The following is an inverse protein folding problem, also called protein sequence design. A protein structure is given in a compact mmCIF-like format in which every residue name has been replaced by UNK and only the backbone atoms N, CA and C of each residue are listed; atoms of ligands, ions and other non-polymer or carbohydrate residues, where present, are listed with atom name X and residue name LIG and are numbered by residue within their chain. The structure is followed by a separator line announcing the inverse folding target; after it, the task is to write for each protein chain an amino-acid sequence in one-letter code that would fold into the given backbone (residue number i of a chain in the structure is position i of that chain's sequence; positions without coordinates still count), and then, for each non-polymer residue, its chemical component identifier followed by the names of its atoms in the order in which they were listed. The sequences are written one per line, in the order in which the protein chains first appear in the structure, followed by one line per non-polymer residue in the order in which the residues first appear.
data_IF_769688619731
#
_entry.id   IF_769688619731
#
_cell.length_a   1.000
_cell.length_b   1.000
_cell.length_c   1.000
_cell.angle_alpha   90.00
_cell.angle_beta   90.00
_cell.angle_gamma   90.00
#
_symmetry.space_group_name_H-M   'P 1'
#
loop_
_entity.id
_entity.type
_entity.pdbx_description
1 polymer ?
#
# COMPACT_ATOMS: atom_id res chain seq x y z
N UNK A 1 -3.98 7.15 -16.54
CA UNK A 1 -3.74 7.18 -15.11
C UNK A 1 -2.24 8.24 -14.35
N UNK A 2 -2.14 9.38 -15.74
CA UNK A 2 -1.42 10.45 -15.05
C UNK A 2 -2.10 11.49 -14.91
N UNK A 3 -3.48 12.06 -15.11
CA UNK A 3 -4.09 12.97 -14.09
C UNK A 3 -4.66 11.98 -12.27
N UNK A 4 -4.90 10.99 -12.14
CA UNK A 4 -4.75 9.87 -11.08
C UNK A 4 -3.61 9.90 -10.55
N UNK A 5 -2.54 9.29 -10.87
CA UNK A 5 -1.24 10.08 -9.92
C UNK A 5 -0.53 11.08 -9.59
N UNK A 6 -1.19 11.96 -10.80
CA UNK A 6 -0.48 13.51 -10.33
C UNK A 6 -1.54 14.04 -8.92
N UNK A 7 -3.05 13.49 -9.14
CA UNK A 7 -4.05 14.02 -7.98
C UNK A 7 -3.11 13.53 -6.56
N UNK A 8 -3.15 11.98 -6.63
CA UNK A 8 -2.67 11.81 -5.28
C UNK A 8 -0.95 11.95 -4.68
N UNK A 9 0.12 12.13 -5.68
CA UNK A 9 1.04 12.90 -5.37
C UNK A 9 1.36 14.45 -4.87
N UNK A 10 0.40 15.40 -5.66
CA UNK A 10 0.66 16.55 -5.45
C UNK A 10 -1.12 16.84 -4.30
N UNK A 11 -1.92 16.23 -4.26
CA UNK A 11 -2.76 16.55 -3.26
C UNK A 11 -3.16 15.73 -2.03
N UNK A 12 -2.60 14.65 -1.45
CA UNK A 12 -2.90 13.57 -0.74
C UNK A 12 -1.78 12.82 -0.47
N UNK A 13 -0.70 12.86 -0.93
CA UNK A 13 0.48 11.47 -0.32
C UNK A 13 1.32 12.60 0.62
N UNK A 14 1.51 12.04 1.99
CA UNK A 14 2.51 12.83 2.74
C UNK A 14 3.65 12.61 2.51
N UNK A 15 3.94 13.21 1.87
CA UNK A 15 5.72 12.44 1.48
C UNK A 15 6.73 13.85 1.69
N UNK A 16 7.88 13.21 2.01
CA UNK A 16 8.99 14.17 1.74
C UNK A 16 10.31 13.63 0.85
N UNK A 17 10.36 13.79 -0.15
CA UNK A 17 11.76 13.82 -1.24
C UNK A 17 12.96 13.65 -1.10
N UNK A 18 13.15 14.57 -0.21
CA UNK A 18 14.41 14.63 0.49
C UNK A 18 14.70 13.69 1.36
N UNK A 19 13.86 13.15 2.05
CA UNK A 19 13.85 12.05 3.06
C UNK A 19 12.93 10.61 2.83
N UNK A 20 13.05 10.04 1.22
CA UNK A 20 12.29 9.15 1.09
C UNK A 20 12.05 7.64 2.48
N UNK A 21 12.46 7.59 3.24
CA UNK A 21 12.50 7.12 4.39
C UNK A 21 11.95 7.81 5.32
N UNK A 22 11.91 8.88 5.58
CA UNK A 22 10.52 9.45 6.61
C UNK A 22 9.62 8.80 7.11
N UNK A 23 10.07 8.44 8.32
CA UNK A 23 8.98 7.66 9.00
C UNK A 23 7.42 7.68 8.91
N UNK A 24 7.09 9.12 8.93
CA UNK A 24 5.54 9.83 9.01
C UNK A 24 5.18 10.10 7.79
N UNK A 25 5.89 9.52 6.87
CA UNK A 25 4.89 9.19 5.36
C UNK A 25 4.65 8.61 5.12
N UNK A 26 3.25 8.90 4.22
CA UNK A 26 2.46 8.09 3.92
C UNK A 26 2.97 6.44 3.09
N UNK A 27 2.45 5.52 2.86
CA UNK A 27 2.95 4.66 1.88
C UNK A 27 1.81 4.75 0.28
N UNK A 28 2.57 4.30 -0.34
CA UNK A 28 2.05 4.30 -1.93
C UNK A 28 2.45 3.38 -2.49
N UNK A 29 1.23 2.42 -2.88
CA UNK A 29 1.48 1.31 -3.82
C UNK A 29 1.25 0.98 -5.05
N UNK A 30 1.98 1.01 -6.30
CA UNK A 30 1.28 0.64 -7.52
C UNK A 30 1.16 -0.83 -7.29
N UNK A 31 0.36 -1.65 -7.28
CA UNK A 31 -0.03 -3.15 -7.67
C UNK A 31 -0.01 -3.07 -8.92
N UNK A 32 -0.49 -2.71 -10.18
CA UNK A 32 -0.04 -3.45 -11.65
C UNK A 32 1.11 -2.81 -11.70
N UNK A 33 1.80 -3.19 -11.36
CA UNK A 33 3.77 -3.12 -11.22
C UNK A 33 4.10 -2.51 -12.80
N UNK A 34 3.05 -3.44 -13.89
CA UNK A 34 3.52 -3.14 -15.36
C UNK A 34 3.11 -1.52 -15.86
N UNK A 35 2.56 -0.49 -15.49
CA UNK A 35 2.39 0.81 -15.19
C UNK A 35 3.37 1.51 -14.09
N UNK A 36 4.46 0.90 -14.56
CA UNK A 36 5.41 1.16 -13.79
C UNK A 36 6.28 2.96 -13.85
N UNK A 37 6.07 3.41 -14.98
CA UNK A 37 6.35 4.68 -15.70
C UNK A 37 5.57 5.60 -15.03
N UNK A 38 4.39 5.44 -14.66
CA UNK A 38 3.42 6.43 -13.99
C UNK A 38 3.99 6.80 -12.82
N UNK A 39 4.46 5.76 -11.83
CA UNK A 39 5.39 6.01 -10.49
C UNK A 39 6.43 6.61 -10.76
N UNK A 40 7.32 6.01 -11.85
CA UNK A 40 8.43 6.99 -12.05
C UNK A 40 8.72 8.66 -12.63
N UNK A 41 7.51 8.80 -13.07
CA UNK A 41 7.12 10.13 -13.59
C UNK A 41 7.09 10.70 -12.24
N UNK A 42 5.89 10.78 -11.71
CA UNK A 42 5.89 11.30 -10.28
C UNK A 42 6.97 11.58 -9.48
N UNK A 43 7.85 10.34 -9.56
CA UNK A 43 8.94 10.78 -8.26
C UNK A 43 10.27 11.35 -8.68
N UNK A 44 10.44 11.54 -10.22
CA UNK A 44 10.92 12.38 -10.62
C UNK A 44 10.29 14.16 -10.75
N UNK A 45 9.47 14.13 -11.06
CA UNK A 45 8.55 15.28 -11.73
C UNK A 45 8.91 16.30 -9.38
N UNK A 46 8.64 15.06 -8.31
CA UNK A 46 8.32 15.15 -7.09
C UNK A 46 9.85 15.47 -6.50
N UNK A 47 11.12 14.93 -6.81
CA UNK A 47 11.98 15.28 -6.54
C UNK A 47 12.90 14.18 -5.57
N UNK A 48 12.93 13.16 -6.26
CA UNK A 48 13.22 11.62 -5.07
C UNK A 48 14.37 11.29 -5.87
N UNK A 49 15.45 12.44 -6.41
CA UNK A 49 16.34 12.17 -7.30
C UNK A 49 16.76 11.13 -8.25
N UNK A 50 15.60 10.80 -8.89
CA UNK A 50 15.69 10.45 -9.95
C UNK A 50 15.78 11.53 -11.07
N UNK A 51 16.77 11.03 -12.05
CA UNK A 51 17.12 12.37 -13.48
C UNK A 51 16.61 11.88 -14.39
N UNK A 52 16.59 13.09 -15.48
CA UNK A 52 15.60 12.46 -16.60
C UNK A 52 16.58 11.15 -17.72
N UNK A 53 17.83 11.02 -17.68
CA UNK A 53 18.03 9.88 -18.06
C UNK A 53 18.00 8.82 -17.15
N UNK A 54 17.69 8.84 -15.96
CA UNK A 54 17.45 7.62 -15.78
C UNK A 54 15.91 7.37 -16.53
N UNK A 55 14.79 8.15 -16.84
CA UNK A 55 13.77 7.90 -17.48
C UNK A 55 13.95 7.43 -18.87
N UNK A 56 15.27 8.20 -19.28
CA UNK A 56 15.69 8.13 -20.91
C UNK A 56 16.14 6.13 -20.76
N UNK A 57 16.64 5.69 -19.78
CA UNK A 57 17.02 4.64 -19.45
C UNK A 57 16.17 3.38 -18.58
N UNK A 58 14.63 3.69 -18.98
CA UNK A 58 13.38 3.00 -18.88
C UNK A 58 13.39 1.75 -19.35
N UNK A 59 13.87 0.13 -18.62
CA UNK A 59 13.83 -1.11 -18.60
C UNK A 59 15.06 -1.15 -19.44
N UNK A 60 15.76 -0.05 -19.26
CA UNK A 60 17.33 -0.29 -20.04
C UNK A 60 18.60 -1.40 -19.92
N UNK A 61 17.97 -2.43 -18.91
CA UNK A 61 18.79 -3.50 -18.45
C UNK A 61 19.07 -3.63 -16.85
N UNK A 62 20.38 -4.21 -16.42
CA UNK A 62 20.46 -4.37 -15.38
C UNK A 62 20.80 -3.11 -14.63
N UNK A 63 21.31 -2.16 -15.06
CA UNK A 63 22.12 -1.01 -14.37
C UNK A 63 20.54 0.16 -14.57
N UNK A 64 19.56 -0.15 -15.02
CA UNK A 64 18.42 0.84 -14.81
C UNK A 64 17.97 1.27 -13.46
N UNK A 65 17.76 2.70 -13.19
CA UNK A 65 17.06 2.89 -11.89
C UNK A 65 15.27 2.71 -12.23
N UNK A 66 15.10 2.41 -13.09
CA UNK A 66 13.35 2.63 -13.67
C UNK A 66 13.08 1.18 -14.60
N UNK A 67 13.20 0.45 -13.43
CA UNK A 67 13.02 -1.05 -14.17
C UNK A 67 11.63 -1.24 -14.99
N UNK A 68 11.21 -2.02 -15.18
CA UNK A 68 10.10 -2.62 -16.39
C UNK A 68 8.76 -2.76 -15.19
N UNK A 69 8.90 -3.65 -13.81
CA UNK A 69 8.08 -3.09 -12.66
C UNK A 69 8.96 -2.27 -11.91
N UNK A 70 8.02 -1.95 -10.50
CA UNK A 70 8.89 -1.30 -9.24
C UNK A 70 9.47 -2.05 -8.66
N UNK A 71 10.58 -2.04 -8.40
CA UNK A 71 11.63 -2.83 -7.48
C UNK A 71 12.00 -2.00 -5.69
N UNK A 72 11.40 -2.47 -4.62
CA UNK A 72 11.84 -1.94 -3.65
C UNK A 72 13.13 -1.96 -3.45
N UNK A 73 14.03 -0.78 -2.85
CA UNK A 73 15.44 -0.88 -2.31
C UNK A 73 16.17 -0.36 -3.85
N UNK A 74 15.39 -0.18 -4.70
CA UNK A 74 16.60 0.09 -6.07
C UNK A 74 15.91 1.23 -6.60
N UNK A 75 14.93 2.08 -6.85
CA UNK A 75 14.32 3.05 -6.55
C UNK A 75 13.99 4.22 -5.69
N UNK A 76 14.58 5.07 -5.02
CA UNK A 76 13.96 5.65 -4.08
C UNK A 76 12.34 6.21 -4.22
N UNK A 77 11.43 6.13 -2.87
CA UNK A 77 10.01 6.28 -3.11
C UNK A 77 9.42 5.16 -3.45
N UNK A 78 9.79 3.97 -3.63
CA UNK A 78 9.20 2.27 -3.85
C UNK A 78 9.37 1.58 -2.43
N UNK A 79 8.28 1.53 -2.18
CA UNK A 79 7.75 0.97 -1.01
C UNK A 79 7.54 -0.32 -1.45
N UNK A 80 7.33 -0.90 -2.48
CA UNK A 80 7.15 -2.44 -2.36
C UNK A 80 7.44 -2.94 -4.00
N UNK A 81 8.16 -4.09 -4.46
CA UNK A 81 8.62 -4.83 -5.60
C UNK A 81 6.73 -5.41 -6.16
N UNK A 82 6.69 -4.95 -7.02
CA UNK A 82 5.66 -5.19 -7.68
C UNK A 82 5.47 -5.89 -9.37
N UNK A 83 4.37 -6.71 -9.89
CA UNK A 83 4.44 -6.96 -10.95
C UNK A 83 3.40 -8.32 -11.17
N UNK A 84 3.42 -9.40 -10.13
CA UNK A 84 2.48 -10.14 -10.35
C UNK A 84 0.73 -9.34 -9.54
N UNK A 85 0.12 -9.70 -10.48
CA UNK A 85 -0.89 -8.87 -10.20
C UNK A 85 -1.55 -9.84 -8.65
N UNK A 86 -2.35 -8.57 -7.85
CA UNK A 86 -3.27 -8.46 -7.18
C UNK A 86 -2.62 -8.61 -5.78
N UNK A 87 -0.57 -8.74 -6.15
CA UNK A 87 0.26 -9.18 -4.91
C UNK A 87 -0.10 -7.89 -4.21
N UNK A 88 0.44 -6.73 -4.85
CA UNK A 88 0.60 -5.21 -4.42
C UNK A 88 -0.75 -5.05 -3.61
N UNK A 89 -2.08 -4.96 -4.47
CA UNK A 89 -3.35 -5.04 -3.75
C UNK A 89 -3.21 -5.79 -2.28
N UNK A 90 -3.11 -7.09 -1.88
CA UNK A 90 -2.83 -7.85 -0.93
C UNK A 90 -1.71 -7.17 -0.04
N UNK A 91 -0.42 -6.94 -0.10
CA UNK A 91 0.56 -6.63 0.40
C UNK A 91 0.52 -5.07 1.00
N UNK A 92 -0.29 -3.58 0.48
CA UNK A 92 -0.62 -2.70 1.13
C UNK A 92 -1.91 -2.65 1.77
N UNK A 93 -2.95 -3.76 1.91
CA UNK A 93 -3.90 -4.31 2.96
C UNK A 93 -2.86 -4.90 4.51
N UNK A 94 -1.31 -5.82 4.23
CA UNK A 94 -0.35 -5.69 5.31
C UNK A 94 0.22 -4.51 5.69
N UNK A 95 0.44 -3.27 4.58
CA UNK A 95 0.89 -2.34 4.98
C UNK A 95 -0.15 -1.21 6.41
N UNK A 96 -1.53 -1.31 6.00
CA UNK A 96 -2.11 -0.65 7.10
C UNK A 96 -2.44 -1.72 8.06
N UNK A 97 -2.39 -3.11 8.63
CA UNK A 97 -2.19 -3.63 9.17
C UNK A 97 -0.79 -3.21 9.89
N UNK A 98 0.16 -3.52 9.76
CA UNK A 98 1.56 -3.12 10.00
C UNK A 98 1.36 -1.54 10.69
N UNK A 99 0.83 -0.17 10.10
CA UNK A 99 0.49 0.96 10.60
C UNK A 99 -0.20 0.48 11.92
N UNK A 100 -1.28 0.21 11.74
CA UNK A 100 -1.82 -0.35 13.29
C UNK A 100 -1.66 -1.00 14.36
N UNK A 101 -0.93 -1.85 13.85
CA UNK A 101 0.17 -2.73 14.96
C UNK A 101 1.48 -2.30 15.61
N UNK A 102 2.19 -1.26 14.58
CA UNK A 102 2.71 -0.19 15.21
C UNK A 102 2.62 0.87 16.06
N UNK A 103 1.47 1.54 15.85
CA UNK A 103 0.26 2.51 16.81
C UNK A 103 0.27 1.95 17.70
N UNK A 104 -0.14 0.95 17.75
CA UNK A 104 -1.18 0.05 19.04
C UNK A 104 -0.04 -0.28 19.67
N UNK A 105 1.46 -0.35 19.28
CA UNK A 105 2.45 -0.98 20.09
C UNK A 105 2.97 0.24 20.88
N UNK A 106 3.15 1.77 20.60
CA UNK A 106 3.80 2.28 21.03
C UNK A 106 3.17 3.27 21.44
N UNK A 107 2.07 4.01 20.83
CA UNK A 107 1.17 4.88 20.85
C UNK A 107 -0.46 4.09 20.73
N UNK A 108 -0.82 3.64 21.79
CA UNK A 108 -2.35 3.38 21.56
C UNK A 108 -3.57 3.74 22.21
N UNK A 109 -2.72 5.12 23.27
CA UNK A 109 -3.89 5.88 23.68
C UNK A 109 -3.93 7.90 23.08
N UNK A 110 -2.98 7.81 21.79
CA UNK A 110 -3.14 8.65 21.26
C UNK A 110 -4.74 9.06 20.21
N UNK A 111 -5.52 9.95 19.89
CA UNK A 111 -6.12 9.94 19.45
C UNK A 111 -6.25 9.81 18.07
N UNK A 112 -7.13 9.10 17.18
CA UNK A 112 -6.94 8.78 15.40
C UNK A 112 -6.06 10.22 14.75
N UNK A 113 -5.36 10.17 14.45
CA UNK A 113 -4.30 10.90 13.57
C UNK A 113 -3.67 12.00 13.99
N UNK A 114 -3.56 11.92 15.60
CA UNK A 114 -2.66 12.41 16.31
C UNK A 114 -1.71 11.62 16.78
N UNK A 115 -1.37 10.61 16.15
CA UNK A 115 0.28 9.84 16.55
C UNK A 115 0.90 10.32 15.36
N UNK A 116 2.46 10.29 15.80
CA UNK A 116 3.31 10.41 14.99
C UNK A 116 3.32 9.02 14.24
N UNK A 117 2.96 7.31 14.32
CA UNK A 117 2.47 6.41 13.66
C UNK A 117 1.54 6.44 12.81
N UNK A 118 0.46 7.43 13.31
CA UNK A 118 -0.40 7.52 12.01
C UNK A 118 -0.07 8.08 10.83
N UNK A 119 -0.35 6.82 9.87
CA UNK A 119 -0.61 7.62 7.93
C UNK A 119 -0.82 6.49 7.54
N UNK A 120 -1.10 7.26 5.95
CA UNK A 120 -2.12 6.61 5.58
C UNK A 120 -1.74 5.53 4.01
N UNK A 121 -2.44 4.62 3.64
CA UNK A 121 -1.99 3.43 2.40
C UNK A 121 -2.79 3.87 1.44
N UNK A 122 -1.94 3.95 0.62
CA UNK A 122 -2.78 4.68 -1.34
C UNK A 122 -2.08 3.88 -1.99
N UNK A 123 -2.94 2.72 -3.02
CA UNK A 123 -3.26 2.30 -3.69
C UNK A 123 -3.43 2.46 -5.21
N UNK A 124 -3.15 2.45 -5.98
CA UNK A 124 -3.58 2.15 -7.56
C UNK A 124 -3.25 0.55 -8.09
N UNK A 125 -4.84 0.33 -8.59
CA UNK A 125 -4.65 -0.88 -9.11
C UNK A 125 -6.00 -1.09 -10.52
N UNK A 126 -5.46 -2.05 -11.26
CA UNK A 126 -6.12 -2.46 -12.79
C UNK A 126 -6.66 -3.28 -12.25
N UNK A 127 -7.66 -3.63 -13.24
CA UNK A 127 -9.22 -5.01 -13.42
C UNK A 127 -8.24 -6.24 -13.21
N UNK A 128 -6.76 -6.34 -13.42
CA UNK A 128 -6.59 -7.68 -13.63
C UNK A 128 -5.97 -8.00 -12.14
N UNK A 129 -5.53 -6.59 -11.58
CA UNK A 129 -5.62 -6.93 -9.83
C UNK A 129 -6.74 -7.42 -8.89
N UNK A 130 -8.05 -6.61 -9.90
CA UNK A 130 -9.22 -7.07 -8.80
C UNK A 130 -9.63 -8.44 -9.24
N UNK A 131 -9.19 -9.20 -10.76
CA UNK A 131 -9.83 -10.32 -10.96
C UNK A 131 -8.90 -11.59 -9.85
N UNK A 132 -7.71 -11.09 -9.74
CA UNK A 132 -7.15 -11.88 -8.84
C UNK A 132 -7.74 -12.48 -7.51
N UNK A 133 -7.44 -13.55 -7.66
CA UNK A 133 -8.44 -14.45 -6.24
C UNK A 133 -7.88 -13.68 -4.82
N UNK A 134 -6.71 -13.41 -5.00
CA UNK A 134 -6.24 -12.78 -3.78
C UNK A 134 -6.72 -11.85 -3.20
N UNK A 135 -7.26 -10.77 -3.89
CA UNK A 135 -7.80 -9.44 -3.93
C UNK A 135 -8.79 -9.35 -3.51
N UNK A 136 -9.65 -10.47 -3.76
CA UNK A 136 -11.15 -10.89 -2.61
C UNK A 136 -10.85 -11.19 -1.38
N UNK A 137 -9.81 -12.05 -1.29
CA UNK A 137 -9.48 -12.12 0.03
C UNK A 137 -9.34 -11.40 0.67
N UNK A 138 -8.28 -10.64 0.39
CA UNK A 138 -7.80 -9.48 1.22
C UNK A 138 -8.66 -8.25 1.49
N UNK A 139 -9.46 -8.13 0.38
CA UNK A 139 -10.29 -7.18 0.53
C UNK A 139 -11.45 -7.50 1.81
N UNK A 140 -12.25 -8.66 1.51
CA UNK A 140 -13.01 -9.59 2.97
C UNK A 140 -12.13 -9.18 3.51
N UNK A 141 -10.59 -9.18 4.14
CA UNK A 141 -10.11 -8.88 5.61
C UNK A 141 -9.54 -7.61 5.80
N UNK A 142 -9.41 -6.91 5.15
CA UNK A 142 -9.28 -5.19 5.10
C UNK A 142 -11.00 -4.60 5.89
N UNK A 143 -11.89 -4.89 4.84
CA UNK A 143 -13.34 -4.68 5.69
C UNK A 143 -13.76 -5.29 6.85
N UNK A 144 -13.21 -6.39 7.07
CA UNK A 144 -13.70 -6.90 8.57
C UNK A 144 -12.68 -6.25 9.76
N UNK A 145 -11.55 -6.11 9.42
CA UNK A 145 -10.33 -5.04 10.44
C UNK A 145 -10.89 -3.54 9.93
N UNK A 146 -11.96 -2.98 9.41
CA UNK A 146 -12.28 -1.36 9.19
C UNK A 146 -10.96 -0.56 8.97
N UNK A 147 -10.25 -1.05 7.86
CA UNK A 147 -8.75 -0.43 7.74
C UNK A 147 -8.73 0.97 7.33
N UNK A 148 -9.12 1.84 8.32
CA UNK A 148 -9.68 3.26 7.48
C UNK A 148 -8.61 4.51 6.77
N UNK A 149 -7.73 3.70 6.90
CA UNK A 149 -6.27 4.46 6.66
C UNK A 149 -5.66 3.87 5.12
N UNK A 150 -6.16 2.71 4.57
CA UNK A 150 -6.27 2.28 3.18
C UNK A 150 -7.05 2.85 2.37
N UNK A 151 -6.73 3.63 1.34
CA UNK A 151 -7.34 4.18 -0.09
C UNK A 151 -7.10 3.63 -1.10
N UNK A 152 -7.58 3.01 -2.23
CA UNK A 152 -7.53 2.34 -3.47
C UNK A 152 -8.21 2.81 -4.48
N UNK A 153 -7.39 3.60 -5.29
CA UNK A 153 -8.15 4.06 -6.98
C UNK A 153 -7.71 2.73 -7.75
N UNK A 154 -9.44 2.27 -8.05
CA UNK A 154 -9.21 1.21 -8.94
C UNK A 154 -9.70 1.94 -10.75
N UNK A 155 -8.05 1.75 -11.67
CA UNK A 155 -8.37 2.45 -12.96
C UNK A 155 -8.86 1.45 -13.90
N UNK A 156 -10.45 1.81 -14.14
CA UNK A 156 -11.28 1.06 -14.77
C UNK A 156 -11.45 1.47 -16.20
N UNK A 157 -9.97 1.02 -17.17
CA UNK A 157 -10.01 1.22 -18.23
C UNK A 157 -10.35 0.19 -19.48
N UNK A 158 -10.73 -0.91 -18.74
CA UNK A 158 -11.69 -1.95 -19.30
C UNK A 158 -10.69 -2.58 -20.54
N UNK A 159 -9.04 -2.30 -20.11
CA UNK A 159 -8.45 -3.19 -21.02
C UNK A 159 -7.48 -3.61 -20.42
N UNK A 160 -7.14 -4.89 -21.13
CA UNK A 160 -6.06 -6.04 -20.96
C UNK A 160 -5.29 -6.55 -21.93
N UNK A 161 -4.11 -7.22 -22.07
CA UNK A 161 -3.92 -7.61 -23.01
C UNK A 161 -4.24 -8.13 -24.14
N UNK A 162 -5.50 -9.09 -24.05
CA UNK A 162 -6.06 -9.60 -24.71
C UNK A 162 -7.76 -9.10 -25.66
N UNK A 163 -7.57 -7.96 -24.75
CA UNK A 163 -8.92 -7.11 -25.29
C UNK A 163 -9.68 -6.40 -24.52
N UNK A 164 -11.12 -5.83 -24.27
CA UNK A 164 -11.97 -5.62 -23.68
C UNK A 164 -12.02 -6.68 -22.56
N UNK A 165 -12.08 -6.11 -20.60
CA UNK A 165 -12.43 -6.65 -20.43
C UNK A 165 -14.08 -7.14 -20.17
N UNK A 166 -14.89 -6.94 -21.05
CA UNK A 166 -16.38 -7.73 -21.26
C UNK A 166 -15.95 -9.25 -21.34
N UNK A 167 -14.94 -9.77 -21.88
CA UNK A 167 -14.64 -11.03 -22.14
C UNK A 167 -14.90 -11.46 -21.36
N UNK A 168 -14.48 -11.74 -19.92
CA UNK A 168 -13.76 -12.24 -18.75
C UNK A 168 -14.29 -11.21 -17.31
N UNK A 169 -14.97 -10.22 -16.96
CA UNK A 169 -15.10 -9.58 -16.18
C UNK A 169 -16.61 -8.86 -16.64
N UNK A 170 -17.73 -10.18 -16.04
CA UNK A 170 -18.91 -9.69 -16.18
C UNK A 170 -19.89 -8.92 -14.42
N UNK A 171 -19.06 -8.90 -13.29
CA UNK A 171 -19.59 -8.71 -12.20
C UNK A 171 -19.24 -7.05 -12.24
N UNK A 172 -20.37 -6.64 -11.39
CA UNK A 172 -20.20 -4.97 -10.46
C UNK A 172 -19.13 -4.51 -9.40
N UNK A 173 -18.23 -4.26 -10.32
CA UNK A 173 -16.44 -4.31 -8.75
C UNK A 173 -16.85 -3.29 -7.92
N UNK A 174 -17.96 -2.82 -8.03
CA UNK A 174 -18.71 -1.40 -6.57
C UNK A 174 -18.99 -2.30 -5.66
N UNK A 175 -20.71 -3.15 -6.16
CA UNK A 175 -21.10 -3.60 -5.47
C UNK A 175 -20.18 -4.94 -4.99
N UNK A 176 -19.21 -5.52 -5.46
CA UNK A 176 -18.68 -6.58 -4.58
C UNK A 176 -18.00 -5.93 -3.67
N UNK A 177 -17.24 -4.95 -3.81
CA UNK A 177 -16.53 -4.12 -2.88
C UNK A 177 -17.53 -4.17 -1.78
N UNK A 178 -18.66 -3.41 -2.19
CA UNK A 178 -19.69 -2.44 -1.17
C UNK A 178 -20.04 -4.09 -0.01
N UNK A 179 -20.50 -5.31 -0.56
CA UNK A 179 -20.58 -6.32 -0.25
C UNK A 179 -19.44 -7.14 0.65
N UNK A 180 -18.42 -6.69 0.63
CA UNK A 180 -17.05 -7.13 1.75
C UNK A 180 -17.23 -5.75 2.82
N UNK A 181 -17.76 -4.97 2.74
CA UNK A 181 -17.81 -3.92 3.92
C UNK A 181 -17.12 -2.18 3.47
N UNK A 182 -16.84 -2.26 1.81
CA UNK A 182 -15.82 -1.19 1.98
C UNK A 182 -17.09 -0.24 1.73
N UNK A 183 -16.20 1.29 1.63
CA UNK A 183 -16.97 2.21 1.30
C UNK A 183 -16.17 2.50 -0.33
N UNK A 184 -17.60 2.96 -1.44
CA UNK A 184 -16.90 3.19 -2.49
C UNK A 184 -17.71 4.06 -3.32
N UNK A 185 -16.84 4.57 -4.25
CA UNK A 185 -17.53 5.86 -4.93
C UNK A 185 -16.87 5.54 -6.42
N UNK A 186 -16.90 6.41 -7.06
CA UNK A 186 -17.13 6.27 -8.48
C UNK A 186 -16.68 7.99 -9.26
N UNK A 187 -15.72 7.92 -10.04
CA UNK A 187 -15.53 9.30 -10.48
C UNK A 187 -15.36 9.07 -11.94
N UNK A 188 -15.27 9.42 -13.08
CA UNK A 188 -15.14 9.53 -14.43
C UNK A 188 -14.65 10.61 -15.41
N UNK A 189 -13.13 10.23 -15.62
CA UNK A 189 -13.02 11.29 -17.23
C UNK A 189 -13.84 11.51 -18.42
N UNK A 190 -14.31 10.33 -18.30
CA UNK A 190 -15.26 9.89 -19.79
C UNK A 190 -16.86 11.15 -19.43
N UNK A 191 -17.10 11.64 -20.10
CA UNK A 191 -18.28 12.52 -20.03
C UNK A 191 -19.16 11.96 -20.35
N UNK A 192 -21.34 11.89 -20.17
CA UNK A 192 -22.06 11.56 -21.04
C UNK A 192 -21.92 11.74 -22.30
N UNK A 193 -21.52 12.55 -22.88
CA UNK A 193 -21.34 12.60 -24.31
C UNK A 193 -20.67 11.88 -25.26
N UNK A 194 -19.54 11.10 -24.38
CA UNK A 194 -18.28 10.27 -24.91
C UNK A 194 -17.14 11.29 -25.05
N UNK A 195 -17.08 12.36 -24.68
CA UNK A 195 -15.36 13.41 -24.51
C UNK A 195 -15.13 12.91 -23.68
N UNK A 196 -13.92 13.12 -23.32
CA UNK A 196 -12.55 12.58 -22.16
C UNK A 196 -12.29 14.37 -21.27
N UNK A 197 -12.79 14.39 -19.95
CA UNK A 197 -11.93 15.59 -19.73
C UNK A 197 -10.91 15.28 -18.28
N UNK A 198 -9.72 15.60 -18.36
CA UNK A 198 -8.80 15.10 -17.10
C UNK A 198 -9.24 16.82 -15.92
N UNK A 199 -10.46 15.93 -15.53
CA UNK A 199 -10.96 16.87 -14.24
C UNK A 199 -10.33 16.53 -12.97
N UNK A 200 -8.76 16.72 -12.55
CA UNK A 200 -7.93 16.57 -11.75
C UNK A 200 -8.62 17.32 -10.27
N UNK A 201 -9.12 18.14 -10.28
CA UNK A 201 -9.85 18.68 -9.08
C UNK A 201 -11.09 18.34 -8.58
N UNK A 202 -12.21 17.76 -9.79
CA UNK A 202 -13.31 16.81 -9.25
C UNK A 202 -12.77 15.20 -8.79
N UNK A 203 -11.44 15.04 -9.18
CA UNK A 203 -11.30 13.91 -8.78
C UNK A 203 -10.58 13.57 -7.04
N UNK A 204 -10.35 15.00 -7.23
CA UNK A 204 -9.67 15.33 -5.71
C UNK A 204 -10.50 15.20 -4.03
N UNK A 205 -11.73 16.02 -5.08
CA UNK A 205 -13.38 16.53 -4.33
C UNK A 205 -13.37 15.07 -3.96
N UNK A 206 -13.44 14.23 -5.02
CA UNK A 206 -13.99 12.65 -4.48
C UNK A 206 -13.26 12.02 -3.83
N UNK A 207 -12.25 12.14 -3.71
CA UNK A 207 -11.16 11.15 -2.96
C UNK A 207 -11.59 11.90 -1.62
N UNK A 208 -11.61 13.41 -1.45
CA UNK A 208 -11.47 13.99 -0.23
C UNK A 208 -12.86 13.43 0.45
N UNK A 209 -13.71 13.60 -0.02
CA UNK A 209 -15.71 13.01 0.43
C UNK A 209 -15.38 11.92 0.86
N UNK A 210 -15.02 11.20 0.21
CA UNK A 210 -14.92 9.90 0.75
C UNK A 210 -14.09 8.92 1.64
N UNK A 211 -13.06 9.92 2.04
CA UNK A 211 -12.30 9.90 3.13
C UNK A 211 -12.77 10.41 4.45
N UNK A 212 -13.60 11.73 3.85
CA UNK A 212 -14.49 12.22 5.18
C UNK A 212 -15.58 11.27 5.63
N UNK A 213 -16.32 10.73 4.65
CA UNK A 213 -17.65 10.09 4.55
C UNK A 213 -17.56 8.70 5.94
N UNK A 214 -16.07 8.19 5.17
CA UNK A 214 -15.93 6.63 5.98
C UNK A 214 -14.41 6.71 6.60
N UNK A 215 -14.65 7.19 7.90
CA UNK A 215 -12.85 6.99 8.23
C UNK A 215 -12.60 5.91 8.99
N UNK A 216 -13.51 4.89 9.24
CA UNK A 216 -12.91 3.49 9.73
C UNK A 216 -13.50 2.18 8.26
N UNK A 217 -13.64 2.96 6.97
CA UNK A 217 -13.71 2.12 6.04
C UNK A 217 -12.49 1.87 5.46
N UNK A 218 -12.13 0.97 4.42
CA UNK A 218 -11.10 0.91 3.42
C UNK A 218 -12.49 1.47 2.71
N UNK A 219 -11.12 2.27 1.32
CA UNK A 219 -12.24 2.89 0.31
C UNK A 219 -11.55 2.54 -0.85
N UNK A 220 -12.59 2.41 -1.85
CA UNK A 220 -12.17 1.66 -3.17
C UNK A 220 -13.00 2.62 -3.98
N UNK A 221 -12.33 4.16 -4.63
CA UNK A 221 -12.72 4.80 -5.72
C UNK A 221 -12.49 4.29 -6.89
N UNK A 222 -13.31 4.04 -7.94
CA UNK A 222 -13.48 3.79 -9.52
C UNK A 222 -13.17 5.17 -9.99
N UNK A 223 -12.38 4.84 -11.13
CA UNK A 223 -11.83 5.96 -12.02
C UNK A 223 -12.20 5.47 -13.19
N UNK A 224 -13.39 6.08 -14.46
CA UNK A 224 -13.09 5.41 -15.54
C UNK A 224 -12.00 6.10 -16.33
N UNK A 225 -11.51 5.46 -17.13
CA UNK A 225 -10.63 6.43 -18.12
C UNK A 225 -9.90 5.57 -19.12
N UNK A 226 -9.58 6.34 -19.84
CA UNK A 226 -9.26 5.45 -21.60
C UNK A 226 -7.26 5.47 -21.62
N UNK A 227 -7.24 4.00 -21.56
CA UNK A 227 -5.78 3.84 -21.88
C UNK A 227 -5.30 4.75 -23.36
N UNK A 228 -4.31 5.34 -22.93
CA UNK A 228 -3.60 5.60 -24.39
C UNK A 228 -4.52 7.04 -24.77
N UNK A 229 -5.09 7.85 -24.16
CA UNK A 229 -5.83 9.12 -24.45
C UNK A 229 -4.65 10.10 -24.71
N UNK A 230 -4.55 11.17 -25.45
CA UNK A 230 -5.44 11.23 -26.49
C UNK A 230 -4.76 10.79 -27.44
N UNK A 231 -3.82 9.72 -27.97
CA UNK A 231 -3.13 9.32 -28.51
C UNK A 231 -3.87 8.85 -30.05
N UNK A 232 -3.53 9.37 -31.18
CA UNK A 232 -4.14 9.10 -32.40
C UNK A 232 -4.38 7.72 -32.77
N UNK A 233 -5.13 6.98 -33.41
CA UNK A 233 -5.43 5.67 -33.62
C UNK A 233 -5.21 4.35 -32.44
N UNK A 234 -4.70 5.07 -31.36
CA UNK A 234 -4.16 4.35 -30.10
C UNK A 234 -5.03 4.20 -28.61
N UNK A 235 -6.10 5.08 -28.59
CA UNK A 235 -6.46 5.29 -27.49
C UNK A 235 -7.87 4.93 -27.39
N UNK A 236 -7.66 3.58 -26.22
CA UNK A 236 -9.16 2.84 -26.22
C UNK A 236 -8.94 1.46 -26.62
N UNK A 237 -7.20 1.13 -27.36
CA UNK A 237 -6.85 -0.18 -28.12
C UNK A 237 -6.12 -0.72 -27.20
N UNK A 238 -6.43 -2.38 -27.30
CA UNK A 238 -5.64 -3.08 -26.52
C UNK A 238 -4.10 -3.13 -26.68
N UNK A 239 -3.70 -2.84 -27.95
CA UNK A 239 -2.20 -3.23 -28.38
C UNK A 239 -1.50 -1.95 -27.72
N UNK A 240 -2.20 -0.70 -26.98
CA UNK A 240 -1.74 0.06 -26.15
C UNK A 240 -1.28 -0.27 -24.79
N UNK A 241 -2.09 -1.76 -24.53
CA UNK A 241 -1.57 -1.92 -23.02
C UNK A 241 -0.17 -2.83 -22.71
N UNK A 242 0.53 -3.09 -23.83
CA UNK A 242 1.69 -4.02 -23.51
C UNK A 242 2.67 -3.57 -24.65
N UNK A 243 2.26 -3.16 -25.91
CA UNK A 243 2.70 -2.76 -27.39
C UNK A 243 3.63 -1.02 -26.92
N UNK A 244 4.74 -0.79 -27.74
CA UNK A 244 4.91 0.25 -28.49
C UNK A 244 4.04 1.09 -28.82
N UNK A 245 3.68 2.11 -28.73
CA UNK A 245 2.66 3.09 -29.35
C UNK A 245 3.03 3.41 -30.68
N UNK A 246 4.17 3.29 -31.15
CA UNK A 246 4.99 3.74 -32.43
C UNK A 246 5.42 5.04 -33.14
N UNK A 247 6.13 5.29 -33.74
CA UNK A 247 6.79 6.52 -33.63
C UNK A 247 5.67 7.96 -34.38
N UNK A 248 4.81 7.38 -35.79
CA UNK A 248 3.70 8.12 -35.74
C UNK A 248 2.46 8.60 -34.89
N UNK A 249 2.35 7.42 -34.35
CA UNK A 249 1.13 7.93 -32.84
C UNK A 249 1.95 8.57 -32.11
N UNK A 250 3.19 8.38 -31.37
CA UNK A 250 3.84 9.13 -30.75
C UNK A 250 3.67 11.13 -31.18
N UNK A 251 4.36 11.30 -32.66
CA UNK A 251 4.58 12.08 -33.48
C UNK A 251 3.04 12.73 -32.94
N UNK A 252 1.83 12.63 -33.73
CA UNK A 252 0.72 12.78 -33.93
C UNK A 252 0.47 13.08 -32.06
N UNK A 253 0.73 12.69 -30.99
CA UNK A 253 0.54 13.24 -29.94
C UNK A 253 0.59 14.34 -29.75
N UNK A 254 1.94 14.24 -29.76
CA UNK A 254 3.11 15.48 -29.56
C UNK A 254 2.37 16.46 -30.10
N UNK A 255 1.83 16.94 -31.21
CA UNK A 255 1.18 17.99 -32.22
C UNK A 255 -0.24 18.17 -31.52
N UNK A 256 -0.84 16.66 -30.99
CA UNK A 256 -1.72 17.46 -30.47
C UNK A 256 -2.19 18.51 -29.06
N UNK A 257 -0.67 17.81 -28.48
CA UNK A 257 -0.75 18.27 -27.32
C UNK A 257 0.07 19.57 -27.44
N UNK A 258 0.09 20.20 -28.53
CA UNK A 258 1.23 21.21 -28.87
C UNK A 258 2.20 21.18 -28.74
N UNK A 259 3.43 20.06 -28.31
CA UNK A 259 4.66 19.95 -27.86
C UNK A 259 5.11 19.47 -29.73
N UNK A 260 6.62 19.99 -30.01
CA UNK A 260 7.54 19.58 -31.39
C UNK A 260 7.36 18.17 -31.17
N UNK A 261 7.02 17.60 -32.28
CA UNK A 261 7.30 15.62 -32.82
C UNK A 261 7.96 15.06 -32.46
N UNK A 262 9.30 16.27 -33.25
CA UNK A 262 10.89 15.59 -33.28
C UNK A 262 11.77 15.77 -31.91
N UNK A 263 11.24 16.76 -31.14
CA UNK A 263 11.80 16.47 -29.71
C UNK A 263 11.70 15.45 -29.09
N UNK A 264 12.50 14.94 -27.96
CA UNK A 264 12.24 13.77 -27.73
C UNK A 264 12.47 14.09 -26.15
N UNK A 265 11.84 13.74 -24.77
CA UNK A 265 12.54 14.27 -23.84
C UNK A 265 12.33 15.28 -23.23
N UNK A 266 11.40 15.97 -23.89
CA UNK A 266 11.07 17.48 -23.80
C UNK A 266 10.84 17.54 -22.12
N UNK A 267 10.67 18.91 -21.26
CA UNK A 267 10.52 18.80 -19.69
C UNK A 267 9.72 20.15 -19.66
N UNK A 268 8.58 20.57 -19.58
CA UNK A 268 8.60 21.94 -19.59
C UNK A 268 9.04 22.35 -17.90
N UNK A 269 9.82 23.77 -18.15
CA UNK A 269 9.88 24.10 -16.73
C UNK A 269 9.25 24.63 -15.61
N UNK A 270 8.13 25.38 -16.07
CA UNK A 270 7.08 25.87 -15.36
C UNK A 270 6.40 24.68 -15.02
N UNK A 271 5.95 23.57 -15.16
CA UNK A 271 5.59 22.34 -14.89
C UNK A 271 5.90 21.19 -14.09
N UNK A 272 7.83 21.57 -14.09
CA UNK A 272 8.79 21.24 -13.05
C UNK A 272 8.60 21.52 -12.12
N UNK A 273 8.58 23.05 -12.20
CA UNK A 273 8.93 23.76 -10.93
C UNK A 273 7.51 23.72 -10.29
N UNK A 274 6.16 23.68 -10.71
CA UNK A 274 4.85 23.70 -10.06
C UNK A 274 5.19 22.43 -8.85
N UNK A 275 5.51 21.18 -10.02
CA UNK A 275 5.17 19.77 -9.11
C UNK A 275 6.30 19.55 -7.90
N UNK A 276 7.67 20.38 -8.07
CA UNK A 276 8.91 20.50 -7.28
C UNK A 276 7.91 21.49 -5.96
N UNK A 277 7.46 21.95 -6.24
CA UNK A 277 6.41 22.27 -4.72
C UNK A 277 5.83 21.56 -3.75
N UNK A 278 5.39 20.15 -3.75
CA UNK A 278 5.18 19.28 -2.84
C UNK A 278 6.93 18.77 -2.19
N UNK A 279 8.26 19.07 -2.15
CA UNK A 279 9.11 18.54 -1.70
C UNK A 279 8.75 20.41 -0.35
N UNK A 280 8.17 21.26 -0.43
CA UNK A 280 7.94 22.50 0.52
C UNK A 280 7.05 21.91 1.37
N UNK A 281 6.15 21.19 0.93
CA UNK A 281 5.10 20.71 1.49
C UNK A 281 5.30 19.55 2.47
N UNK A 282 6.38 18.73 1.44
CA UNK A 282 6.71 17.52 2.37
C UNK A 282 7.86 18.17 3.52
N UNK A 283 8.52 18.76 3.42
CA UNK A 283 9.52 19.44 4.67
C UNK A 283 8.41 20.18 5.80
N UNK A 284 7.59 21.08 5.23
CA UNK A 284 6.60 21.56 6.42
C UNK A 284 5.96 20.18 7.33
N UNK A 285 5.10 19.33 6.60
CA UNK A 285 4.82 17.94 7.25
C UNK A 285 5.49 17.07 7.62
N UNK A 286 6.85 17.24 7.35
CA UNK A 286 8.31 16.55 8.19
C UNK A 286 8.53 17.37 9.43
N UNK A 287 8.33 18.57 9.49
CA UNK A 287 8.51 19.43 10.89
C UNK A 287 7.39 18.97 11.80
N UNK A 288 6.34 19.31 11.35
CA UNK A 288 4.97 19.13 11.91
C UNK A 288 5.35 17.68 12.70
N UNK A 289 5.72 16.44 12.03
CA UNK A 289 5.91 15.32 12.47
C UNK A 289 7.32 15.26 13.42
N UNK A 290 8.12 16.03 13.31
CA UNK A 290 9.08 15.85 13.98
C UNK A 290 8.72 16.63 15.61
N UNK A 291 7.70 17.60 15.45
CA UNK A 291 7.58 18.01 17.08
C UNK A 291 6.25 16.96 17.66
N UNK A 292 5.54 16.59 16.53
CA UNK A 292 4.81 15.60 17.87
C UNK A 292 5.68 14.29 18.15
N UNK A 293 5.81 13.74 16.68
CA UNK A 293 7.20 12.36 17.49
C UNK A 293 8.34 12.81 19.07
N UNK A 294 9.00 13.96 18.92
CA UNK A 294 9.95 14.54 19.84
C UNK A 294 8.89 14.93 21.35
N UNK A 295 7.67 15.33 21.18
CA UNK A 295 6.88 15.66 22.51
C UNK A 295 6.09 13.80 22.88
N UNK A 296 5.81 13.27 21.92
CA UNK A 296 5.78 11.57 22.20
C UNK A 296 6.70 10.90 22.72
N UNK A 297 7.99 10.99 22.24
CA UNK A 297 9.00 10.16 22.79
C UNK A 297 9.51 10.74 24.16
N UNK A 298 9.00 12.21 24.83
CA UNK A 298 9.05 12.64 26.11
C UNK A 298 8.05 12.34 26.90
N UNK A 299 6.92 12.02 26.10
CA UNK A 299 5.83 11.69 27.25
C UNK A 299 5.86 9.96 27.31
N UNK A 300 6.22 9.29 26.68
CA UNK A 300 6.53 7.85 26.42
C UNK A 300 8.36 6.99 26.37
N UNK A 301 8.70 7.43 27.12
CA UNK A 301 10.05 7.16 27.77
C UNK A 301 10.58 5.77 27.49
N UNK A 302 9.57 4.76 27.63
CA UNK A 302 9.92 3.06 27.44
C UNK A 302 9.39 3.02 26.25
N UNK A 303 8.01 3.32 25.78
CA UNK A 303 7.75 3.11 24.40
C UNK A 303 9.23 3.68 23.40
N UNK A 304 9.37 5.04 23.14
CA UNK A 304 10.62 5.44 22.50
C UNK A 304 12.19 4.59 22.84
N UNK A 305 12.37 4.20 23.86
CA UNK A 305 13.06 3.08 23.98
C UNK A 305 13.14 1.68 23.30
N UNK A 306 11.87 1.29 23.48
CA UNK A 306 11.31 0.01 23.15
C UNK A 306 11.28 0.30 21.03
N UNK A 307 11.08 1.55 20.61
CA UNK A 307 11.07 1.76 19.04
C UNK A 307 12.67 2.17 18.73
N UNK A 308 13.59 2.33 19.70
CA UNK A 308 14.89 2.64 19.61
C UNK A 308 15.74 1.50 19.20
N UNK A 309 14.91 0.25 20.20
CA UNK A 309 15.20 -0.92 19.93
C UNK A 309 14.90 -1.66 18.99
N UNK A 310 13.63 -1.58 18.25
CA UNK A 310 13.30 -2.54 17.13
C UNK A 310 13.92 -1.58 15.75
N UNK A 311 14.54 -0.15 15.93
CA UNK A 311 14.87 0.36 15.13
C UNK A 311 16.87 -0.01 14.68
N UNK A 312 16.49 -0.66 16.25
CA UNK A 312 18.37 -1.37 15.91
C UNK A 312 18.68 -2.85 15.72
N UNK A 313 17.41 -3.38 15.36
CA UNK A 313 16.90 -4.70 15.08
C UNK A 313 17.73 -5.56 16.32
N UNK A 314 17.85 -4.75 18.07
CA UNK A 314 18.22 -5.96 18.81
C UNK A 314 17.28 -6.67 19.57
N UNK A 315 17.12 -8.05 20.09
CA UNK A 315 16.56 -8.82 20.51
C UNK A 315 16.67 -7.50 22.39
N UNK A 316 15.04 -7.94 23.08
CA UNK A 316 15.27 -7.43 24.23
C UNK A 316 15.62 -8.04 25.50
N UNK A 317 16.41 -7.21 26.44
CA UNK A 317 16.81 -7.98 27.46
C UNK A 317 15.45 -9.14 28.07
N UNK A 318 16.48 -10.67 28.22
CA UNK A 318 15.95 -11.51 28.95
C UNK A 318 15.04 -12.21 27.84
N UNK A 319 15.57 -12.14 26.39
CA UNK A 319 15.61 -13.10 25.97
C UNK A 319 15.99 -14.58 25.68
N UNK A 320 17.72 -14.56 25.76
CA UNK A 320 18.67 -15.60 26.19
C UNK A 320 17.94 -16.49 27.04
N UNK A 321 17.77 -15.95 28.38
CA UNK A 321 17.24 -16.49 29.53
C UNK A 321 15.45 -17.08 29.64
N UNK A 322 14.90 -16.22 28.86
CA UNK A 322 13.34 -16.97 28.37
C UNK A 322 14.02 -18.28 27.17
N UNK A 323 14.81 -18.16 26.44
CA UNK A 323 15.20 -19.43 25.85
C UNK A 323 15.68 -20.97 26.54
N UNK A 324 16.74 -20.76 27.82
CA UNK A 324 17.14 -21.35 28.16
C UNK A 324 16.55 -22.12 29.32
N UNK A 325 15.27 -21.01 29.80
CA UNK A 325 14.28 -21.26 30.53
C UNK A 325 13.32 -22.42 30.33
N UNK A 326 13.15 -22.43 28.79
CA UNK A 326 12.42 -23.42 28.21
C UNK A 326 13.33 -24.56 27.65
N UNK A 327 14.68 -24.46 27.43
CA UNK A 327 15.27 -25.93 27.25
C UNK A 327 15.38 -26.61 28.80
N UNK A 328 15.23 -26.08 29.28
CA UNK A 328 15.25 -26.67 30.86
C UNK A 328 13.69 -27.62 31.29
N UNK A 329 12.92 -27.10 30.35
CA UNK A 329 11.70 -28.15 30.51
C UNK A 329 11.54 -29.08 29.58
N UNK A 330 12.51 -29.36 28.62
CA UNK A 330 12.28 -30.48 27.83
C UNK A 330 12.97 -31.12 29.21
N UNK A 331 12.33 -32.54 28.39
CA UNK A 331 13.14 -34.39 28.85
C UNK A 331 14.16 -34.88 27.79
N UNK A 332 15.55 -34.72 28.60
CA UNK A 332 16.47 -35.76 27.21
C UNK A 332 15.92 -37.20 27.36
N UNK A 333 15.28 -37.42 26.05
CA UNK A 333 15.01 -38.88 25.86
C UNK A 333 13.43 -38.71 25.26
N UNK A 334 13.00 -38.03 25.69
CA UNK A 334 11.46 -37.92 25.06
C UNK A 334 10.82 -37.10 24.18
N UNK A 335 10.61 -37.97 23.09
CA UNK A 335 10.17 -37.30 21.56
C UNK A 335 8.95 -36.03 21.71
N UNK A 336 8.97 -34.92 21.10
CA UNK A 336 8.33 -33.95 21.22
C UNK A 336 7.94 -33.89 19.62
N UNK A 337 6.61 -33.32 19.64
CA UNK A 337 6.39 -33.08 17.87
C UNK A 337 6.87 -31.45 17.71
N UNK A 338 6.82 -31.66 16.76
CA UNK A 338 7.70 -30.21 16.38
C UNK A 338 6.91 -29.03 16.09
N UNK A 339 5.80 -29.53 15.82
CA UNK A 339 4.95 -28.56 16.43
C UNK A 339 4.75 -27.97 17.83
N UNK A 340 4.33 -28.70 18.42
CA UNK A 340 4.80 -28.40 20.03
C UNK A 340 5.50 -28.22 20.74
N UNK A 341 6.88 -28.65 20.44
CA UNK A 341 8.55 -27.90 20.61
C UNK A 341 8.21 -26.28 20.00
N UNK A 342 8.18 -25.99 18.47
CA UNK A 342 7.97 -24.80 17.82
C UNK A 342 6.68 -23.68 18.81
N UNK A 343 5.28 -24.35 18.89
CA UNK A 343 4.57 -23.33 20.08
C UNK A 343 5.05 -23.30 21.07
N UNK A 344 5.38 -24.06 22.06
CA UNK A 344 6.12 -23.86 23.37
C UNK A 344 7.19 -22.28 22.76
N UNK A 345 8.40 -22.52 22.10
CA UNK A 345 9.15 -21.49 21.32
C UNK A 345 8.75 -20.11 21.04
N UNK A 346 7.65 -20.09 20.56
CA UNK A 346 6.83 -18.81 19.90
C UNK A 346 6.06 -18.48 21.19
N UNK A 347 6.02 -19.07 22.02
CA UNK A 347 5.36 -18.79 23.56
C UNK A 347 6.29 -17.88 24.31
N UNK A 348 7.57 -18.58 24.56
CA UNK A 348 8.59 -18.26 25.34
C UNK A 348 9.22 -16.98 24.90
N UNK A 349 8.86 -16.81 23.72
CA UNK A 349 9.77 -15.51 23.23
C UNK A 349 8.81 -14.60 22.83
N UNK A 350 7.51 -14.62 22.69
CA UNK A 350 6.41 -13.66 23.17
C UNK A 350 6.17 -12.98 24.62
N UNK A 351 6.44 -13.80 25.75
CA UNK A 351 6.87 -13.32 26.47
C UNK A 351 7.59 -12.24 26.95
N UNK A 352 8.74 -11.87 26.18
CA UNK A 352 9.37 -10.90 26.13
C UNK A 352 9.70 -9.82 25.03
N UNK A 353 9.04 -9.82 24.37
CA UNK A 353 9.10 -9.82 22.90
C UNK A 353 7.62 -9.35 22.50
N UNK A 354 7.08 -7.79 23.29
CA UNK A 354 5.77 -7.14 22.51
C UNK A 354 5.74 -6.91 21.44
N UNK A 355 6.70 -6.69 20.43
CA UNK A 355 6.50 -6.63 19.15
C UNK A 355 5.96 -8.02 18.19
N UNK A 356 6.17 -8.94 18.68
CA UNK A 356 6.03 -10.19 17.96
C UNK A 356 4.58 -10.28 18.11
N UNK A 357 3.65 -10.54 16.79
CA UNK A 357 2.30 -10.79 16.63
C UNK A 357 2.15 -11.87 15.55
N UNK A 358 1.62 -12.36 15.12
CA UNK A 358 1.38 -13.47 14.15
C UNK A 358 -0.23 -14.32 14.34
N UNK A 359 -0.04 -15.34 13.68
CA UNK A 359 -1.80 -16.23 13.47
C UNK A 359 -1.38 -17.03 12.55
N UNK A 360 -2.66 -17.54 12.08
CA UNK A 360 -2.65 -18.39 10.87
C UNK A 360 -4.08 -18.34 10.05
N UNK A 361 -4.04 -19.16 9.23
CA UNK A 361 -4.78 -19.19 8.27
C UNK A 361 -6.26 -20.31 8.89
N UNK A 362 -7.13 -20.53 10.12
CA UNK A 362 -7.81 -21.25 10.72
C UNK A 362 -6.82 -22.63 11.04
N UNK A 363 -5.88 -22.30 11.54
CA UNK A 363 -5.03 -23.48 11.78
C UNK A 363 -4.14 -23.62 13.22
N UNK A 364 -4.50 -22.08 14.11
CA UNK A 364 -3.72 -22.25 15.07
C UNK A 364 -3.34 -22.80 16.24
N UNK A 365 -4.56 -23.39 16.98
CA UNK A 365 -4.43 -25.04 17.59
C UNK A 365 -4.21 -26.40 17.02
N UNK A 366 -4.20 -26.33 15.79
CA UNK A 366 -3.29 -27.15 14.93
C UNK A 366 -1.87 -27.02 14.92
N UNK A 367 -1.50 -26.10 14.25
CA UNK A 367 -0.16 -25.68 13.81
C UNK A 367 0.65 -25.18 15.47
N UNK A 368 0.33 -24.65 16.57
CA UNK A 368 0.18 -24.19 17.36
C UNK A 368 0.52 -22.41 17.47
N UNK A 369 0.30 -22.02 16.57
CA UNK A 369 0.98 -20.79 16.44
C UNK A 369 -0.03 -19.83 17.78
N UNK A 370 -0.98 -20.17 18.38
CA UNK A 370 -1.92 -19.15 19.17
C UNK A 370 -1.26 -18.95 20.05
N UNK A 371 -0.55 -17.09 20.54
CA UNK A 371 -0.57 -16.43 21.52
C UNK A 371 -0.96 -16.48 22.89
N UNK A 372 -0.31 -16.82 23.79
CA UNK A 372 -0.91 -17.33 24.97
C UNK A 372 -1.52 -16.21 26.05
N UNK A 373 -2.69 -15.74 26.01
CA UNK A 373 -2.53 -14.35 26.50
C UNK A 373 -2.82 -13.32 25.62
N UNK A 374 -2.76 -13.52 24.25
CA UNK A 374 -3.19 -12.20 23.62
C UNK A 374 -3.88 -11.79 22.97
N UNK A 375 -4.55 -10.87 22.85
CA UNK A 375 -5.76 -10.60 22.34
C UNK A 375 -5.42 -10.72 21.26
N UNK A 376 -7.20 -11.04 20.34
CA UNK A 376 -7.07 -10.85 19.06
C UNK A 376 -6.91 -9.35 18.31
N UNK A 377 -6.03 -9.44 17.31
CA UNK A 377 -5.87 -8.25 16.80
C UNK A 377 -7.04 -8.09 15.58
N UNK A 378 -8.55 -7.55 16.37
CA UNK A 378 -9.44 -7.03 15.27
C UNK A 378 -10.61 -5.96 16.24
N UNK A 379 -11.37 -5.33 15.36
CA UNK A 379 -12.29 -4.83 15.95
C UNK A 379 -12.92 -5.33 17.44
N UNK A 380 -13.36 -4.86 17.88
CA UNK A 380 -13.92 -5.45 19.32
C UNK A 380 -15.46 -5.96 19.37
N UNK A 381 -16.22 -5.60 18.32
CA UNK A 381 -17.09 -6.59 17.75
C UNK A 381 -16.92 -7.86 17.55
N UNK A 382 -15.75 -7.67 16.92
CA UNK A 382 -15.68 -9.30 16.59
C UNK A 382 -15.55 -10.12 17.47
N UNK A 383 -15.37 -10.08 19.12
CA UNK A 383 -15.49 -10.84 19.73
C UNK A 383 -16.21 -12.05 19.80
N UNK A 384 -15.92 -13.25 20.15
CA UNK A 384 -16.49 -14.68 19.89
C UNK A 384 -16.28 -15.21 21.81
N UNK A 385 -17.33 -16.31 21.41
CA UNK A 385 -16.84 -17.40 23.05
C UNK A 385 -15.50 -17.78 23.08
N UNK A 386 -14.95 -17.90 21.83
CA UNK A 386 -13.27 -18.65 21.85
C UNK A 386 -12.49 -17.64 22.03
N UNK A 387 -12.65 -16.36 21.03
CA UNK A 387 -11.99 -15.58 21.03
C UNK A 387 -12.76 -14.26 21.85
N UNK A 388 -13.18 -14.09 23.16
CA UNK A 388 -13.29 -12.96 24.07
C UNK A 388 -12.95 -11.54 24.14
N UNK A 389 -11.59 -11.81 24.19
CA UNK A 389 -10.48 -10.51 24.14
C UNK A 389 -9.89 -9.72 22.52
N UNK A 390 -10.89 -9.24 21.81
CA UNK A 390 -10.66 -8.23 20.57
C UNK A 390 -10.44 -7.06 20.59
N UNK A 391 -9.37 -6.21 20.14
CA UNK A 391 -8.63 -5.21 20.24
C UNK A 391 -8.14 -4.78 19.19
N UNK A 392 -8.26 -4.10 18.29
CA UNK A 392 -7.90 -3.59 17.48
C UNK A 392 -6.13 -3.36 16.89
N UNK A 393 -5.39 -3.59 18.49
CA UNK A 393 -4.27 -3.53 18.62
C UNK A 393 -3.81 -4.92 19.42
N UNK A 394 -4.26 -6.02 18.80
CA UNK A 394 -3.86 -7.16 19.30
C UNK A 394 -3.18 -7.54 18.90
N UNK A 395 -2.36 -8.90 19.06
CA UNK A 395 -0.90 -9.47 18.28
C UNK A 395 -1.51 -10.89 17.91
N UNK A 396 -2.76 -11.66 18.25
CA UNK A 396 -3.05 -12.99 17.67
C UNK A 396 -3.83 -12.46 16.39
N UNK A 397 -3.15 -12.91 15.18
CA UNK A 397 -3.53 -12.75 13.70
C UNK A 397 -4.80 -13.70 13.64
N UNK A 398 -5.89 -13.31 13.00
CA UNK A 398 -6.63 -14.57 12.33
C UNK A 398 -7.29 -14.32 10.99
N UNK A 399 -6.54 -14.96 9.95
CA UNK A 399 -6.55 -14.91 8.23
C UNK A 399 -7.66 -15.66 8.05
N UNK A 400 -8.89 -16.37 8.36
CA UNK A 400 -9.77 -17.42 7.99
C UNK A 400 -8.85 -18.24 6.98
N UNK A 401 -9.56 -18.93 6.04
CA UNK A 401 -9.24 -19.62 5.19
C UNK A 401 -8.42 -19.45 3.89
N UNK A 402 -7.74 -18.58 4.21
CA UNK A 402 -6.74 -17.66 2.96
C UNK A 402 -5.39 -18.02 3.20
N UNK A 403 -5.23 -18.79 2.76
CA UNK A 403 -3.16 -19.15 3.09
C UNK A 403 -2.64 -18.37 2.11
N UNK A 404 -3.25 -18.55 0.94
CA UNK A 404 -2.30 -17.55 -0.21
C UNK A 404 -2.64 -16.14 -0.20
N UNK A 405 -3.81 -15.66 0.71
CA UNK A 405 -3.18 -13.96 1.08
C UNK A 405 -2.96 -13.64 1.86
N UNK A 406 -2.71 -15.01 3.29
CA UNK A 406 -1.63 -14.31 4.33
C UNK A 406 -0.32 -14.40 4.10
N UNK A 407 -0.21 -15.13 2.58
CA UNK A 407 1.17 -15.22 2.32
C UNK A 407 1.69 -13.62 1.42
N UNK A 408 0.69 -13.02 1.16
CA UNK A 408 0.16 -11.98 0.21
C UNK A 408 0.68 -10.58 1.34
N UNK A 409 -0.33 -11.03 2.60
CA UNK A 409 -0.39 -9.44 3.39
C UNK A 409 0.63 -9.60 4.07
#
# INVERSE_FOLDING_TARGET
LAPVAYTLYQHFIKHDPNDPNWEGRDRFILSGGHASLTQYVQLYFSGYGLTLDDLKNFRGGADTRTPGHPEYGLTPGIEMTTGPLGQGFASAIGFAYGQRFQRGLLDPEAPAGESPFDHNIWVICGEGDIEEGISGEAASLAANQQLGNLTVIFDANRIQIEGDTNLVLAEDVLKRFQAYGWYTDEFSFIQPDGSYKEDVEGLADTIAKAREAAPNQPKLIKVDTLIAWPTPGKTNDPSSHGSKLGAEAVAGLKELLGYDPEESFHVDEEALAHARKVAERGLEAHKEWDEKYNAWRKANPDNAALYDRLKAGELPEGFDKAIDDLEATFEVGKGVATRGASGSVLNAIAAVMPELWGGSADLGGSNKTDLKGAATFAPAECATKQWPNCNEFGRQLHFGVREFTMGCI
#
